data_IF_700574545410
#
_entry.id   IF_700574545410
#
_cell.length_a   1.000
_cell.length_b   1.000
_cell.length_c   1.000
_cell.angle_alpha   90.00
_cell.angle_beta   90.00
_cell.angle_gamma   90.00
#
_symmetry.space_group_name_H-M   'P 1'
#
loop_
_entity.id
_entity.type
_entity.pdbx_description
1 polymer ?
#
# COMPACT_ATOMS: atom_id res chain seq x y z
N UNK A 1 40.51 -8.63 -30.73
CA UNK A 1 39.30 -8.72 -31.45
C UNK A 1 38.17 -9.61 -31.12
N UNK A 2 38.47 -10.68 -30.50
CA UNK A 2 37.34 -11.88 -30.42
C UNK A 2 36.89 -11.64 -28.99
N UNK A 3 37.35 -11.11 -27.61
CA UNK A 3 37.10 -10.48 -26.86
C UNK A 3 36.15 -8.90 -26.47
N UNK A 4 36.54 -8.91 -27.30
CA UNK A 4 35.70 -7.17 -27.67
C UNK A 4 34.35 -7.28 -28.06
N UNK A 5 34.68 -8.15 -29.67
CA UNK A 5 32.95 -8.29 -29.67
C UNK A 5 32.05 -9.35 -29.08
N UNK A 6 32.64 -10.09 -27.75
CA UNK A 6 31.55 -10.64 -27.01
C UNK A 6 31.51 -9.74 -25.75
N UNK A 7 31.94 -8.77 -25.48
CA UNK A 7 31.66 -7.59 -24.69
C UNK A 7 30.96 -6.72 -25.39
N UNK A 8 30.54 -6.56 -26.31
CA UNK A 8 29.94 -5.11 -27.30
C UNK A 8 28.68 -6.61 -27.26
N UNK A 9 28.41 -7.44 -27.49
CA UNK A 9 27.15 -8.72 -27.75
C UNK A 9 26.55 -9.05 -26.25
N UNK A 10 27.36 -9.06 -25.14
CA UNK A 10 27.10 -8.81 -23.49
C UNK A 10 26.29 -7.39 -23.14
N UNK A 11 26.51 -6.50 -23.49
CA UNK A 11 26.09 -5.02 -23.56
C UNK A 11 24.80 -4.80 -24.49
N UNK A 12 24.71 -5.67 -26.00
CA UNK A 12 24.01 -5.70 -26.39
C UNK A 12 22.69 -5.94 -25.83
N UNK A 13 23.34 -7.66 -25.36
CA UNK A 13 21.83 -8.48 -24.80
C UNK A 13 21.53 -7.30 -23.83
N UNK A 14 22.34 -7.21 -22.70
CA UNK A 14 21.89 -6.34 -21.52
C UNK A 14 21.16 -5.17 -21.41
N UNK A 15 20.90 -4.44 -23.14
CA UNK A 15 20.30 -3.14 -22.94
C UNK A 15 18.69 -3.78 -23.50
N UNK A 16 19.09 -4.90 -24.94
CA UNK A 16 17.87 -5.63 -25.29
C UNK A 16 17.07 -5.81 -24.04
N UNK A 17 17.62 -6.67 -22.87
CA UNK A 17 17.38 -6.86 -21.76
C UNK A 17 16.79 -6.00 -20.60
N UNK A 18 17.01 -4.60 -20.96
CA UNK A 18 16.37 -3.71 -20.22
C UNK A 18 15.57 -3.20 -20.91
N UNK A 19 14.96 -3.40 -22.39
CA UNK A 19 14.41 -2.90 -23.57
C UNK A 19 13.29 -4.25 -23.26
N UNK A 20 13.46 -5.39 -23.10
CA UNK A 20 12.60 -6.46 -22.73
C UNK A 20 11.39 -6.32 -21.60
N UNK A 21 12.71 -6.07 -20.48
CA UNK A 21 11.86 -5.43 -18.92
C UNK A 21 11.47 -4.65 -19.04
N UNK A 22 11.42 -3.74 -20.40
CA UNK A 22 10.43 -2.27 -20.16
C UNK A 22 8.71 -2.95 -20.88
N UNK A 23 9.28 -3.50 -22.13
CA UNK A 23 8.08 -4.28 -22.59
C UNK A 23 6.72 -5.40 -21.67
N UNK A 24 7.84 -6.29 -21.04
CA UNK A 24 7.22 -7.24 -20.60
C UNK A 24 7.01 -6.63 -19.36
N UNK A 25 7.68 -5.65 -18.54
CA UNK A 25 6.50 -4.27 -17.54
C UNK A 25 5.75 -3.77 -18.01
N UNK A 26 4.81 -3.21 -19.13
CA UNK A 26 4.11 -2.61 -19.39
C UNK A 26 2.86 -3.12 -19.71
N UNK A 27 3.02 -4.69 -20.05
CA UNK A 27 2.42 -5.71 -20.25
C UNK A 27 1.67 -6.14 -18.54
N UNK A 28 2.82 -6.33 -17.51
CA UNK A 28 2.24 -6.88 -16.67
C UNK A 28 1.40 -6.30 -15.29
N UNK A 29 1.22 -4.96 -15.39
CA UNK A 29 0.56 -3.70 -14.40
C UNK A 29 -0.80 -3.02 -15.36
N UNK A 30 -1.60 -3.68 -14.45
CA UNK A 30 -3.10 -2.31 -14.93
C UNK A 30 -2.86 -0.97 -14.91
N UNK A 31 -2.04 -0.57 -15.95
CA UNK A 31 -1.67 0.94 -15.65
C UNK A 31 -2.94 1.58 -16.35
N UNK A 32 -3.34 0.93 -17.71
CA UNK A 32 -4.30 1.72 -18.62
C UNK A 32 -5.71 1.76 -17.64
N UNK A 33 -5.93 0.69 -16.90
CA UNK A 33 -7.16 0.19 -16.07
C UNK A 33 -7.18 1.65 -15.32
N UNK A 34 -6.01 2.02 -14.50
CA UNK A 34 -5.94 3.20 -13.52
C UNK A 34 -6.18 4.24 -14.25
N UNK A 35 -5.48 4.21 -15.15
CA UNK A 35 -5.27 5.78 -15.78
C UNK A 35 -7.00 6.37 -16.39
N UNK A 36 -7.39 5.27 -17.03
CA UNK A 36 -8.77 5.26 -17.62
C UNK A 36 -9.70 5.70 -16.48
N UNK A 37 -9.67 5.25 -15.28
CA UNK A 37 -10.54 5.32 -13.88
C UNK A 37 -10.23 7.22 -13.36
N UNK A 38 -8.56 7.58 -13.38
CA UNK A 38 -8.28 8.66 -13.44
C UNK A 38 -9.09 9.41 -14.13
N UNK A 39 -9.38 9.58 -15.77
CA UNK A 39 -9.12 10.26 -15.95
C UNK A 39 -11.22 10.47 -16.37
N UNK A 40 -11.51 9.16 -16.29
CA UNK A 40 -12.91 9.31 -16.75
C UNK A 40 -13.91 8.99 -15.42
N UNK A 41 -13.50 8.79 -14.10
CA UNK A 41 -14.31 9.02 -12.64
C UNK A 41 -15.15 7.71 -13.09
N UNK A 42 -16.83 7.63 -12.44
CA UNK A 42 -17.51 6.68 -12.84
C UNK A 42 -17.79 6.17 -14.24
N UNK A 43 -17.25 7.28 -14.86
CA UNK A 43 -18.00 6.47 -16.39
C UNK A 43 -16.56 5.30 -16.99
N UNK A 44 -15.70 4.90 -15.97
CA UNK A 44 -14.86 3.96 -16.19
C UNK A 44 -14.85 2.86 -15.48
N UNK A 45 -16.51 2.68 -14.64
CA UNK A 45 -16.71 1.56 -14.44
C UNK A 45 -17.45 0.78 -14.98
N UNK A 46 -17.83 1.49 -16.46
CA UNK A 46 -18.53 0.76 -17.28
C UNK A 46 -17.94 0.03 -18.55
N UNK A 47 -17.05 -0.90 -19.35
CA UNK A 47 -16.46 -1.56 -19.63
C UNK A 47 -16.32 -0.94 -21.29
N UNK A 48 -14.76 -0.16 -21.37
CA UNK A 48 -15.11 0.39 -22.77
C UNK A 48 -13.09 0.31 -22.94
N UNK A 49 -12.73 -0.46 -24.19
CA UNK A 49 -11.22 0.05 -24.89
C UNK A 49 -10.28 0.70 -23.93
N UNK A 50 -9.02 -0.59 -24.74
CA UNK A 50 -7.78 -0.11 -24.90
C UNK A 50 -7.29 0.94 -24.86
N UNK A 51 -5.89 1.32 -24.22
CA UNK A 51 -4.30 1.93 -24.96
C UNK A 51 -3.47 2.92 -24.21
N UNK A 52 -2.35 2.40 -23.41
CA UNK A 52 -1.39 2.60 -23.19
C UNK A 52 -0.62 4.00 -23.51
N UNK A 53 0.70 4.68 -22.65
CA UNK A 53 1.46 4.31 -21.96
C UNK A 53 2.66 5.51 -21.32
N UNK A 54 3.30 5.24 -20.26
CA UNK A 54 4.46 5.98 -20.07
C UNK A 54 4.84 5.75 -18.33
N UNK A 55 6.05 5.86 -18.14
CA UNK A 55 6.81 6.13 -16.70
C UNK A 55 7.66 4.62 -16.02
N UNK A 56 8.21 3.93 -16.55
CA UNK A 56 8.48 2.89 -16.34
C UNK A 56 9.45 2.12 -15.02
N UNK A 57 9.62 2.71 -14.24
CA UNK A 57 9.79 2.34 -12.51
C UNK A 57 9.14 2.07 -11.51
N UNK A 58 8.05 1.90 -11.60
CA UNK A 58 6.66 2.42 -10.14
C UNK A 58 6.52 1.17 -10.42
N UNK A 59 6.26 -0.34 -11.16
CA UNK A 59 5.55 -1.19 -11.28
C UNK A 59 5.63 -2.56 -9.93
N UNK A 60 6.96 -2.85 -9.64
CA UNK A 60 7.20 -3.72 -8.32
C UNK A 60 7.48 -4.83 -9.26
N UNK A 61 7.27 -6.09 -8.22
CA UNK A 61 8.09 -7.44 -8.88
C UNK A 61 7.28 -7.82 -9.78
N UNK A 62 7.48 -8.10 -11.31
CA UNK A 62 6.64 -8.55 -12.38
C UNK A 62 5.58 -9.86 -11.90
N UNK A 63 4.85 -10.07 -12.01
CA UNK A 63 3.92 -11.19 -11.79
C UNK A 63 3.53 -12.28 -12.51
N UNK A 64 4.19 -11.94 -14.26
CA UNK A 64 4.16 -13.15 -14.93
C UNK A 64 5.50 -13.47 -15.78
N UNK A 65 6.06 -14.88 -15.82
CA UNK A 65 7.13 -15.52 -16.39
C UNK A 65 6.84 -15.46 -17.80
N UNK A 66 7.18 -14.53 -18.80
CA UNK A 66 7.15 -14.57 -20.37
C UNK A 66 5.76 -14.53 -20.92
N UNK A 67 5.64 -15.52 -21.41
CA UNK A 67 4.14 -15.56 -22.25
C UNK A 67 2.69 -15.66 -21.71
N UNK A 68 2.82 -14.66 -20.77
CA UNK A 68 1.51 -14.58 -19.90
C UNK A 68 0.80 -16.10 -18.78
N UNK A 69 2.23 -16.21 -17.90
CA UNK A 69 1.69 -17.61 -16.91
C UNK A 69 2.09 -16.54 -15.82
N UNK A 70 1.43 -16.25 -15.05
CA UNK A 70 1.84 -16.06 -13.63
C UNK A 70 2.51 -16.37 -12.96
N UNK A 71 3.50 -16.22 -12.22
CA UNK A 71 4.81 -16.65 -11.75
C UNK A 71 4.19 -16.87 -10.21
N UNK A 72 2.69 -16.99 -9.63
CA UNK A 72 2.56 -16.90 -8.41
C UNK A 72 0.90 -16.85 -8.67
N UNK A 73 0.14 -17.54 -8.04
CA UNK A 73 -1.49 -16.87 -7.92
C UNK A 73 -1.43 -15.71 -7.24
N UNK A 74 -3.14 -14.91 -7.43
CA UNK A 74 -3.15 -13.60 -7.63
C UNK A 74 -4.48 -13.52 -7.09
N UNK A 75 -4.86 -12.42 -6.61
CA UNK A 75 -6.61 -11.85 -6.02
C UNK A 75 -7.57 -12.60 -7.94
N UNK A 76 -7.05 -11.69 -8.87
CA UNK A 76 -7.34 -12.23 -9.98
C UNK A 76 -7.68 -13.63 -10.74
N UNK A 77 -6.56 -14.09 -11.01
CA UNK A 77 -6.89 -15.39 -11.14
C UNK A 77 -6.76 -16.36 -10.08
N UNK A 78 -7.17 -16.25 -8.83
CA UNK A 78 -7.52 -17.17 -8.16
C UNK A 78 -8.35 -17.45 -7.49
N UNK A 79 -9.21 -16.40 -7.66
CA UNK A 79 -10.33 -16.00 -6.71
C UNK A 79 -11.55 -15.36 -7.12
N UNK A 80 -12.48 -15.69 -6.54
CA UNK A 80 -14.41 -15.02 -7.92
C UNK A 80 -15.08 -15.00 -6.60
N UNK A 81 -16.09 -13.49 -6.89
CA UNK A 81 -16.90 -13.61 -5.91
C UNK A 81 -17.84 -14.67 -6.21
N UNK A 82 -18.97 -15.08 -5.22
CA UNK A 82 -20.23 -15.76 -5.52
C UNK A 82 -21.75 -15.16 -5.05
N UNK A 83 -22.33 -14.08 -6.29
CA UNK A 83 -23.31 -13.84 -6.33
C UNK A 83 -24.79 -15.05 -5.17
N UNK A 84 -25.48 -14.56 -4.07
CA UNK A 84 -26.44 -15.55 -3.80
C UNK A 84 -27.89 -14.99 -4.81
N UNK A 85 -28.78 -16.32 -4.91
CA UNK A 85 -29.99 -15.80 -5.51
C UNK A 85 -30.98 -15.26 -4.53
N UNK A 86 -30.92 -15.37 -2.98
CA UNK A 86 -31.38 -15.63 -2.18
C UNK A 86 -31.11 -14.38 -1.08
N UNK A 87 -31.53 -12.76 -1.20
CA UNK A 87 -30.83 -11.89 -0.67
C UNK A 87 -31.84 -11.13 0.50
N UNK A 88 -31.65 -11.89 1.83
CA UNK A 88 -32.59 -11.57 3.05
C UNK A 88 -32.49 -10.62 3.41
N UNK A 89 -30.59 -9.81 3.28
CA UNK A 89 -30.73 -8.73 3.57
C UNK A 89 -30.85 -7.62 2.95
N UNK A 90 -31.29 -7.72 1.28
CA UNK A 90 -31.74 -7.13 0.34
C UNK A 90 -33.27 -6.22 0.73
N UNK A 91 -34.31 -7.87 1.47
CA UNK A 91 -35.25 -7.18 1.97
C UNK A 91 -35.67 -6.40 3.51
N UNK A 92 -34.33 -6.93 4.35
CA UNK A 92 -34.44 -6.07 5.48
C UNK A 92 -34.13 -4.49 4.97
N UNK A 93 -33.32 -3.99 3.88
CA UNK A 93 -32.92 -3.07 3.35
C UNK A 93 -33.99 -2.36 2.69
N UNK A 94 -34.54 -2.88 1.86
CA UNK A 94 -35.68 -1.79 1.46
C UNK A 94 -37.12 -1.76 2.57
N UNK A 95 -36.72 -2.79 3.25
CA UNK A 95 -38.15 -2.46 4.58
C UNK A 95 -37.77 -1.31 5.67
N UNK A 96 -36.28 -0.98 5.34
CA UNK A 96 -35.42 0.09 6.43
C UNK A 96 -35.79 1.14 5.33
N UNK A 97 -35.73 1.28 4.01
CA UNK A 97 -35.59 2.11 2.60
C UNK A 97 -36.92 2.59 1.90
N UNK A 98 -37.62 1.87 2.58
CA UNK A 98 -39.02 1.88 1.60
C UNK A 98 -39.27 2.20 0.18
N UNK A 99 -38.28 1.71 0.00
CA UNK A 99 -37.83 0.97 -1.65
C UNK A 99 -37.02 0.34 -1.68
N UNK A 100 -36.71 -0.26 -3.08
CA UNK A 100 -35.58 -1.35 -3.48
C UNK A 100 -34.81 -0.72 -2.98
N UNK A 101 -33.19 -1.26 -2.77
CA UNK A 101 -32.03 -0.84 -2.32
C UNK A 101 -31.65 -1.01 -3.64
N UNK A 102 -30.25 0.31 -3.49
CA UNK A 102 -29.15 0.46 -4.94
C UNK A 102 -28.12 0.36 -4.13
N UNK A 103 -27.14 -0.67 -5.07
CA UNK A 103 -25.47 -0.26 -4.74
C UNK A 103 -25.27 1.04 -4.42
N UNK A 104 -25.83 2.06 -4.41
CA UNK A 104 -25.15 3.04 -3.77
C UNK A 104 -26.29 2.82 -2.46
N UNK A 105 -26.73 2.31 -1.73
CA UNK A 105 -27.13 2.45 -0.09
C UNK A 105 -25.97 1.64 0.49
N UNK A 106 -25.26 1.34 0.27
CA UNK A 106 -24.70 0.39 0.41
C UNK A 106 -23.17 0.86 1.56
N UNK A 107 -23.32 0.29 2.91
CA UNK A 107 -22.24 1.07 3.48
C UNK A 107 -21.19 0.62 3.40
N UNK A 108 -19.86 1.88 3.54
CA UNK A 108 -18.38 1.15 3.50
C UNK A 108 -18.08 1.85 4.89
N UNK A 109 -18.68 2.29 5.23
CA UNK A 109 -18.36 3.42 6.63
C UNK A 109 -17.58 2.25 7.51
N UNK A 110 -16.51 2.79 8.33
CA UNK A 110 -16.09 1.78 9.57
C UNK A 110 -14.90 2.66 10.25
N UNK A 111 -14.15 1.78 11.07
CA UNK A 111 -13.22 1.86 11.24
C UNK A 111 -12.10 1.24 11.12
N UNK A 112 -10.86 1.69 11.33
CA UNK A 112 -9.49 1.48 10.55
C UNK A 112 -8.23 2.09 10.60
N UNK A 113 -7.61 0.99 12.10
CA UNK A 113 -6.62 1.68 12.58
C UNK A 113 -6.56 2.50 13.77
N UNK A 114 -7.74 2.56 14.34
CA UNK A 114 -8.37 3.73 15.10
C UNK A 114 -8.47 4.88 13.96
N UNK A 115 -8.77 4.89 13.22
CA UNK A 115 -9.27 6.18 13.02
C UNK A 115 -11.21 5.56 11.96
N UNK A 116 -11.96 6.78 11.73
CA UNK A 116 -13.07 6.29 10.62
C UNK A 116 -12.67 6.71 9.94
N UNK A 117 -13.04 5.92 8.85
CA UNK A 117 -13.01 5.79 7.46
C UNK A 117 -14.22 5.96 6.96
N UNK A 118 -14.37 6.80 5.75
CA UNK A 118 -15.47 6.62 4.80
C UNK A 118 -15.58 5.20 3.54
N UNK A 119 -14.52 4.44 3.79
CA UNK A 119 -14.66 2.89 3.10
C UNK A 119 -12.87 2.28 3.76
N UNK A 120 -12.75 1.40 3.61
CA UNK A 120 -11.59 0.27 3.90
C UNK A 120 -10.61 0.33 3.12
N UNK A 121 -9.76 1.39 2.61
CA UNK A 121 -8.77 1.77 2.05
C UNK A 121 -7.51 2.79 2.58
N UNK A 122 -6.30 2.89 2.53
CA UNK A 122 -5.66 3.57 3.00
C UNK A 122 -4.65 3.70 1.59
N UNK A 123 -4.59 5.01 1.37
CA UNK A 123 -3.16 5.52 0.58
C UNK A 123 -1.67 5.33 1.44
N UNK A 124 -0.76 4.18 0.37
CA UNK A 124 0.03 3.69 1.23
C UNK A 124 1.30 4.88 1.49
N UNK A 125 2.26 4.37 2.31
CA UNK A 125 3.36 5.44 2.40
C UNK A 125 4.29 5.42 1.56
N UNK A 126 4.50 6.37 0.77
CA UNK A 126 5.50 6.37 -0.10
C UNK A 126 6.40 7.04 0.51
N UNK A 127 7.70 6.72 -0.06
CA UNK A 127 8.82 7.36 0.52
C UNK A 127 9.48 8.49 -0.38
N UNK A 128 10.97 9.34 0.24
CA UNK A 128 11.34 10.76 -0.70
C UNK A 128 11.18 10.55 -2.03
N UNK A 129 10.91 9.00 -2.89
CA UNK A 129 11.58 9.68 -4.31
C UNK A 129 10.68 10.35 -4.94
N UNK A 130 11.54 11.32 -5.81
CA UNK A 130 11.33 12.25 -6.91
C UNK A 130 9.77 12.30 -7.44
N UNK A 131 9.22 11.44 -7.69
CA UNK A 131 7.86 10.73 -8.22
C UNK A 131 6.47 11.14 -7.42
N UNK A 132 6.79 10.03 -6.34
CA UNK A 132 5.84 9.98 -5.51
C UNK A 132 5.57 11.66 -4.70
N UNK A 133 7.16 12.67 -4.78
CA UNK A 133 7.05 13.64 -4.05
C UNK A 133 6.48 14.75 -4.76
N UNK A 134 5.96 15.28 -5.99
CA UNK A 134 5.97 15.81 -6.97
C UNK A 134 4.67 15.86 -6.72
N UNK A 135 3.49 14.81 -6.59
CA UNK A 135 2.07 14.28 -6.36
C UNK A 135 1.56 14.41 -5.23
N UNK A 136 2.42 14.33 -4.15
CA UNK A 136 2.05 14.15 -2.62
C UNK A 136 0.44 15.46 -2.40
N UNK A 137 0.83 16.53 -2.66
CA UNK A 137 -0.43 17.24 -1.97
C UNK A 137 -1.48 17.10 -2.66
N UNK A 138 -1.56 16.78 -4.36
CA UNK A 138 -2.98 16.36 -4.64
C UNK A 138 -3.39 15.19 -4.34
N UNK A 139 -2.39 13.89 -3.94
CA UNK A 139 -2.96 12.74 -3.31
C UNK A 139 -3.51 13.30 -1.75
N UNK A 140 -2.81 13.82 -0.65
CA UNK A 140 -3.19 14.35 0.30
C UNK A 140 -4.23 14.89 0.31
N UNK A 141 -4.68 15.83 -0.56
CA UNK A 141 -6.11 16.60 -0.21
C UNK A 141 -7.29 15.78 -0.90
N UNK A 142 -7.03 15.12 -1.59
CA UNK A 142 -8.36 13.83 -2.68
C UNK A 142 -8.32 13.00 -1.52
N UNK A 143 -7.42 12.50 -1.01
CA UNK A 143 -7.37 11.17 -0.19
C UNK A 143 -8.53 11.67 1.93
N UNK A 144 -8.09 13.14 1.61
CA UNK A 144 -8.53 13.73 2.68
C UNK A 144 -10.10 14.07 2.56
N UNK A 145 -9.93 14.54 1.56
CA UNK A 145 -11.91 15.03 1.17
C UNK A 145 -12.70 13.72 1.08
N UNK A 146 -11.76 12.61 0.50
CA UNK A 146 -12.79 11.31 0.58
C UNK A 146 -12.63 10.95 1.76
N UNK A 147 -11.86 11.11 2.77
CA UNK A 147 -12.06 10.54 4.10
C UNK A 147 -11.31 9.35 4.15
N UNK A 148 -10.37 9.34 3.53
CA UNK A 148 -9.51 7.66 3.39
C UNK A 148 -7.90 8.17 4.11
N UNK A 149 -7.57 7.13 4.40
CA UNK A 149 -6.03 7.04 5.88
C UNK A 149 -4.89 7.56 4.34
N UNK A 150 -3.90 8.46 5.06
CA UNK A 150 -2.73 8.52 4.19
C UNK A 150 -1.79 8.62 4.94
N UNK A 151 -0.61 7.49 4.10
CA UNK A 151 0.03 7.09 4.47
C UNK A 151 1.39 7.93 4.29
N UNK A 152 2.32 8.48 4.93
CA UNK A 152 3.40 9.78 4.42
C UNK A 152 4.71 8.49 4.59
N UNK A 153 5.35 8.33 3.76
CA UNK A 153 6.64 7.47 3.83
C UNK A 153 7.90 8.10 4.14
N UNK A 154 8.73 6.65 4.54
CA UNK A 154 10.23 7.27 4.96
C UNK A 154 11.44 7.95 4.40
N UNK A 155 12.00 9.10 4.75
CA UNK A 155 12.98 9.75 4.33
C UNK A 155 12.57 10.81 4.00
N UNK A 156 11.20 11.28 4.27
CA UNK A 156 10.90 12.41 3.31
C UNK A 156 10.99 13.66 3.81
N UNK A 157 10.68 13.57 5.49
CA UNK A 157 11.33 15.27 5.96
C UNK A 157 13.22 14.85 5.69
N UNK A 158 13.64 14.01 5.90
CA UNK A 158 15.38 14.53 6.24
C UNK A 158 15.52 14.67 4.50
N UNK A 159 15.17 14.16 3.44
CA UNK A 159 15.51 14.51 2.31
C UNK A 159 14.65 15.97 1.48
N UNK A 160 13.47 16.44 1.88
CA UNK A 160 12.65 17.58 1.62
C UNK A 160 12.54 18.40 2.30
N UNK A 161 13.15 18.32 4.01
CA UNK A 161 13.31 19.15 4.77
C UNK A 161 11.74 18.99 5.49
N UNK A 162 11.67 19.29 6.89
CA UNK A 162 10.74 19.01 7.66
C UNK A 162 9.52 20.17 7.25
N UNK A 163 9.95 21.17 7.82
CA UNK A 163 9.25 22.70 7.52
C UNK A 163 9.41 23.66 6.20
N UNK A 164 10.82 23.63 5.80
CA UNK A 164 11.62 24.27 4.44
C UNK A 164 11.37 23.15 3.69
N UNK A 165 10.98 23.90 2.29
CA UNK A 165 10.81 22.82 1.17
C UNK A 165 13.10 23.03 1.03
N UNK A 166 13.66 21.78 1.08
CA UNK A 166 14.67 21.85 0.46
C UNK A 166 15.09 21.61 -1.39
N UNK A 167 13.98 21.43 -1.66
CA UNK A 167 14.03 21.38 -3.38
C UNK A 167 12.60 21.95 -4.07
N UNK A 168 13.05 22.77 -4.98
CA UNK A 168 12.03 23.43 -5.79
C UNK A 168 11.24 22.91 -6.52
N UNK A 169 9.46 22.40 -6.13
CA UNK A 169 8.87 21.86 -6.80
C UNK A 169 8.55 19.82 -6.13
N UNK A 170 9.35 20.17 -5.35
CA UNK A 170 8.89 19.39 -3.84
C UNK A 170 8.30 19.76 -2.62
N UNK A 171 7.18 19.41 -2.16
CA UNK A 171 6.96 20.01 -0.82
C UNK A 171 7.59 19.25 0.11
N UNK A 172 7.56 19.55 1.46
CA UNK A 172 8.44 20.11 2.65
C UNK A 172 7.48 18.69 3.36
N UNK A 173 7.69 18.30 4.15
CA UNK A 173 7.08 17.40 5.16
C UNK A 173 5.55 17.86 5.56
N UNK A 174 6.06 18.83 6.37
CA UNK A 174 5.04 19.31 7.43
C UNK A 174 4.10 19.99 5.74
N UNK A 175 4.26 20.42 4.70
CA UNK A 175 3.40 20.83 3.81
C UNK A 175 2.13 19.44 3.47
N UNK A 176 3.03 18.26 3.55
CA UNK A 176 2.39 17.26 3.18
C UNK A 176 1.12 16.77 3.98
N UNK A 177 1.49 16.94 5.81
CA UNK A 177 0.87 16.74 6.62
C UNK A 177 0.11 17.70 7.03
N UNK A 178 0.03 19.03 6.72
CA UNK A 178 -1.05 20.15 6.47
C UNK A 178 -1.90 19.88 5.54
N UNK A 179 -1.33 19.50 4.00
CA UNK A 179 -2.25 19.38 2.95
C UNK A 179 -3.58 18.21 3.29
N UNK A 180 -3.22 17.18 3.84
CA UNK A 180 -4.06 16.39 4.40
C UNK A 180 -4.59 16.49 5.46
N UNK A 181 -4.46 17.51 7.08
CA UNK A 181 -5.33 17.77 8.06
C UNK A 181 -5.97 18.86 8.00
N UNK A 182 -5.80 20.20 6.72
CA UNK A 182 -6.35 21.19 6.55
C UNK A 182 -7.39 20.80 5.72
N UNK A 183 -7.74 19.93 5.12
CA UNK A 183 -8.89 19.51 4.10
C UNK A 183 -9.47 17.86 5.27
N UNK A 184 -8.93 18.00 6.04
CA UNK A 184 -9.71 16.38 6.82
C UNK A 184 -10.82 16.96 7.39
N UNK A 185 -12.51 16.47 7.33
CA UNK A 185 -13.71 17.03 7.69
C UNK A 185 -13.71 15.54 8.81
N UNK A 186 -14.55 14.85 8.89
CA UNK A 186 -15.59 13.53 9.96
C UNK A 186 -14.40 12.41 9.71
N UNK A 187 -14.03 12.06 9.04
CA UNK A 187 -13.22 10.66 8.52
C UNK A 187 -11.66 10.63 7.88
N UNK A 188 -10.66 10.15 8.53
CA UNK A 188 -9.64 9.63 7.45
C UNK A 188 -8.43 9.80 9.00
N UNK A 189 -7.37 9.75 8.52
CA UNK A 189 -6.52 9.56 9.60
C UNK A 189 -4.77 9.96 9.05
N UNK A 190 -3.63 10.73 9.45
CA UNK A 190 -2.67 10.57 8.63
C UNK A 190 -1.38 9.65 9.54
N UNK A 191 -0.78 8.79 8.80
CA UNK A 191 -0.05 7.62 9.19
C UNK A 191 1.08 8.26 8.85
N UNK A 192 2.28 8.73 9.79
CA UNK A 192 3.46 8.50 9.43
C UNK A 192 4.65 7.72 9.65
N UNK A 193 5.00 7.06 8.59
CA UNK A 193 5.84 5.83 8.55
C UNK A 193 7.66 6.35 9.00
N UNK A 194 7.82 5.72 9.94
CA UNK A 194 9.61 5.65 10.18
C UNK A 194 10.19 4.64 10.02
N UNK A 195 11.11 5.25 9.44
CA UNK A 195 12.61 3.60 9.67
C UNK A 195 13.32 4.21 10.52
N UNK A 196 14.52 3.45 10.27
CA UNK A 196 15.60 3.49 11.41
C UNK A 196 16.11 4.87 11.43
N UNK A 197 16.56 5.09 9.84
CA UNK A 197 16.81 6.37 9.89
C UNK A 197 16.28 7.85 10.34
N UNK A 198 15.00 7.22 9.84
CA UNK A 198 14.41 8.67 10.31
C UNK A 198 14.12 8.59 11.83
N UNK A 199 14.41 7.63 12.38
CA UNK A 199 14.51 7.59 14.20
C UNK A 199 15.63 8.76 14.74
N UNK A 200 16.72 8.66 13.83
CA UNK A 200 17.87 9.72 14.08
C UNK A 200 18.03 11.04 14.09
N UNK A 201 16.42 11.49 13.23
CA UNK A 201 16.22 13.25 13.21
C UNK A 201 15.10 13.02 14.41
N UNK A 202 15.15 11.87 15.23
CA UNK A 202 13.68 12.08 16.11
C UNK A 202 12.28 12.79 15.29
N UNK A 203 12.20 11.70 14.12
CA UNK A 203 10.80 12.17 13.51
C UNK A 203 9.29 12.30 14.27
N UNK A 204 9.20 11.52 14.73
CA UNK A 204 7.98 11.05 15.56
C UNK A 204 7.78 12.44 16.86
N UNK A 205 9.09 12.26 17.45
CA UNK A 205 9.12 13.39 18.33
C UNK A 205 8.74 14.97 17.96
N UNK A 206 9.52 15.29 17.23
CA UNK A 206 9.23 16.44 16.22
C UNK A 206 7.87 16.91 16.18
N UNK A 207 7.13 15.90 15.07
CA UNK A 207 5.78 15.56 15.03
C UNK A 207 5.05 15.48 16.14
N UNK A 208 5.41 14.88 17.16
CA UNK A 208 4.52 15.23 18.42
C UNK A 208 4.66 16.26 19.23
N UNK A 209 5.73 16.90 19.28
CA UNK A 209 6.11 18.52 19.90
C UNK A 209 5.31 19.59 18.88
N UNK A 210 4.93 19.56 17.99
CA UNK A 210 4.51 20.71 16.71
C UNK A 210 3.40 21.37 17.16
N UNK A 211 3.95 22.02 17.39
CA UNK A 211 2.52 23.36 17.78
C UNK A 211 1.31 23.22 16.45
N UNK A 212 1.55 23.27 15.39
CA UNK A 212 0.68 23.26 14.32
C UNK A 212 -0.29 21.67 13.85
N UNK A 213 0.32 20.63 14.71
CA UNK A 213 -0.32 19.51 14.49
C UNK A 213 -0.75 19.28 15.96
N UNK A 214 -0.40 19.77 16.50
CA UNK A 214 -1.13 19.36 18.61
C UNK A 214 -2.35 19.35 18.52
N UNK A 215 -3.04 20.16 17.51
CA UNK A 215 -4.75 20.24 17.50
C UNK A 215 -5.10 18.64 17.01
N UNK A 216 -4.44 18.16 15.78
CA UNK A 216 -4.91 16.83 15.21
C UNK A 216 -4.45 15.77 15.67
N UNK A 217 -2.96 15.95 16.69
CA UNK A 217 -2.94 14.88 17.69
C UNK A 217 -3.94 14.69 18.18
N UNK A 218 -4.51 15.82 19.18
CA UNK A 218 -5.68 15.58 19.95
C UNK A 218 -6.89 15.30 19.56
N UNK A 219 -7.17 15.83 18.18
CA UNK A 219 -8.12 15.25 17.77
C UNK A 219 -8.12 13.90 17.23
N UNK A 220 -7.35 13.07 17.83
CA UNK A 220 -6.95 11.64 17.17
C UNK A 220 -6.46 11.15 15.64
N UNK A 221 -6.15 12.21 15.08
CA UNK A 221 -6.71 11.95 13.43
C UNK A 221 -4.75 11.81 13.18
N UNK A 222 -3.39 11.48 13.89
CA UNK A 222 -2.57 11.30 13.79
C UNK A 222 -1.84 9.96 14.38
N UNK A 223 -1.43 8.91 13.61
CA UNK A 223 -0.78 8.02 13.79
C UNK A 223 1.00 7.89 13.36
N UNK A 224 1.31 6.81 14.10
CA UNK A 224 2.63 6.58 13.75
C UNK A 224 3.18 4.98 12.99
N UNK A 225 3.81 4.87 12.01
CA UNK A 225 3.85 3.77 11.47
C UNK A 225 5.40 3.28 11.37
N UNK A 226 5.92 1.80 12.33
CA UNK A 226 6.78 1.45 12.28
C UNK A 226 7.15 0.70 11.34
N UNK A 227 8.25 0.95 10.42
CA UNK A 227 8.52 0.46 9.46
C UNK A 227 9.33 -0.78 9.23
N UNK A 228 8.71 -2.12 9.62
CA UNK A 228 10.00 -3.38 9.67
C UNK A 228 10.09 -3.61 8.80
N UNK A 229 9.01 -3.55 7.37
CA UNK A 229 9.53 -4.08 5.94
C UNK A 229 8.64 -3.65 5.02
N UNK A 230 8.82 -3.73 3.65
CA UNK A 230 8.24 -3.74 2.24
C UNK A 230 8.05 -4.84 1.46
N UNK A 231 7.12 -5.37 0.66
CA UNK A 231 6.92 -6.21 -0.47
C UNK A 231 8.08 -6.53 -1.31
N UNK A 232 8.34 -5.55 -1.72
CA UNK A 232 9.50 -5.36 -3.01
C UNK A 232 10.66 -5.74 -2.44
N UNK A 233 11.31 -5.64 -1.38
CA UNK A 233 12.46 -6.28 -0.92
C UNK A 233 12.27 -6.44 0.73
N UNK A 234 11.55 -7.57 1.30
CA UNK A 234 11.49 -7.72 2.80
C UNK A 234 13.08 -8.05 3.13
N UNK A 235 13.59 -7.53 4.12
CA UNK A 235 14.67 -8.00 4.83
C UNK A 235 15.97 -7.38 4.66
N UNK A 236 15.34 -6.21 4.03
CA UNK A 236 16.44 -5.01 2.98
C UNK A 236 16.08 -3.73 3.36
N UNK A 237 17.01 -2.48 3.74
CA UNK A 237 16.28 -1.10 3.64
C UNK A 237 16.14 -0.27 2.85
N UNK A 238 15.44 0.79 2.53
CA UNK A 238 15.41 1.60 1.70
C UNK A 238 16.58 1.73 0.39
N UNK A 239 16.70 1.67 -0.54
CA UNK A 239 17.42 2.10 -1.48
C UNK A 239 17.73 2.68 -2.72
N UNK A 240 18.16 3.72 -2.83
CA UNK A 240 17.97 4.96 -4.31
C UNK A 240 18.97 5.10 -4.80
N UNK A 241 19.35 5.81 -5.67
CA UNK A 241 19.93 6.58 -6.57
C UNK A 241 20.53 8.30 -5.82
N UNK A 242 20.68 8.85 -5.89
CA UNK A 242 20.99 10.23 -5.14
C UNK A 242 22.29 10.98 -5.94
N UNK A 243 22.19 12.19 -6.13
CA UNK A 243 23.12 13.29 -6.83
C UNK A 243 24.30 13.28 -5.70
N UNK A 244 25.47 13.59 -6.24
CA UNK A 244 27.12 13.29 -5.54
C UNK A 244 26.81 14.23 -4.40
N UNK A 245 26.10 15.32 -4.21
CA UNK A 245 26.28 16.79 -3.47
C UNK A 245 25.41 16.10 -2.34
N UNK A 246 23.96 15.50 -2.74
CA UNK A 246 23.16 14.96 -1.62
C UNK A 246 23.62 13.85 -0.61
N UNK A 247 24.40 12.76 -1.62
CA UNK A 247 25.01 11.78 -0.68
C UNK A 247 26.46 12.28 0.19
N UNK A 248 27.22 13.19 0.10
CA UNK A 248 28.05 13.75 0.70
C UNK A 248 27.16 14.35 1.75
N UNK A 249 26.21 15.05 2.04
CA UNK A 249 25.20 15.67 2.75
C UNK A 249 25.05 14.62 3.42
N UNK A 250 24.59 13.46 3.46
CA UNK A 250 23.72 12.70 3.95
C UNK A 250 24.76 11.63 4.71
N UNK A 251 25.97 11.14 4.12
CA UNK A 251 27.37 10.26 4.47
C UNK A 251 27.08 9.91 5.75
N UNK A 252 27.17 11.02 6.87
CA UNK A 252 27.09 10.52 8.36
C UNK A 252 25.88 9.29 8.46
N UNK A 253 24.90 9.58 8.29
CA UNK A 253 23.36 9.20 8.50
C UNK A 253 23.06 7.72 7.74
N UNK A 254 23.58 7.48 6.74
CA UNK A 254 23.43 6.44 5.66
C UNK A 254 24.14 5.60 5.04
N UNK A 255 24.21 4.83 4.48
CA UNK A 255 25.46 3.75 4.20
C UNK A 255 25.77 3.97 3.04
N UNK A 256 27.12 3.94 2.33
CA UNK A 256 27.54 4.00 0.77
C UNK A 256 28.43 2.88 0.70
N UNK A 257 28.53 2.10 -0.34
CA UNK A 257 29.67 1.22 -0.32
C UNK A 257 30.91 1.78 -0.29
N UNK A 258 31.41 2.98 -0.72
CA UNK A 258 32.40 3.71 -1.26
C UNK A 258 32.09 5.48 -0.93
N UNK A 259 33.07 5.55 -0.12
CA UNK A 259 32.92 7.14 0.71
C UNK A 259 32.26 8.44 -0.77
N UNK A 260 31.51 8.90 -0.83
CA UNK A 260 30.93 10.26 -1.61
C UNK A 260 31.82 10.50 -1.98
N UNK A 261 32.81 11.16 -1.23
CA UNK A 261 33.76 12.36 -1.73
C UNK A 261 34.61 11.20 -2.85
N UNK A 262 35.24 9.77 -2.63
CA UNK A 262 36.08 9.29 -3.25
C UNK A 262 35.69 8.60 -4.65
N UNK A 263 33.78 8.93 -4.56
CA UNK A 263 33.46 8.53 -6.08
C UNK A 263 33.33 9.74 -7.02
N UNK A 264 33.48 9.06 -8.17
CA UNK A 264 33.39 10.68 -9.66
C UNK A 264 32.46 10.47 -10.27
N UNK A 265 31.34 9.05 -9.70
CA UNK A 265 30.62 9.00 -10.94
C UNK A 265 28.94 10.08 -9.98
N UNK A 266 28.43 10.29 -10.68
CA UNK A 266 27.45 11.65 -10.77
C UNK A 266 26.60 11.55 -9.25
N UNK A 267 25.98 10.08 -10.04
CA UNK A 267 24.45 9.09 -8.91
C UNK A 267 25.44 8.23 -8.00
N UNK A 268 25.05 8.01 -7.04
CA UNK A 268 26.08 6.90 -5.81
C UNK A 268 24.48 6.77 -5.19
N UNK A 269 24.54 5.43 -5.36
CA UNK A 269 23.53 4.04 -4.44
C UNK A 269 23.73 4.90 -2.92
N UNK A 270 22.77 5.30 -2.25
CA UNK A 270 22.57 5.22 -0.86
C UNK A 270 21.36 4.11 0.06
N UNK A 271 22.18 3.08 0.77
CA UNK A 271 21.50 2.41 1.62
C UNK A 271 21.14 3.07 2.88
N UNK A 272 19.87 2.03 3.21
CA UNK A 272 19.00 2.40 4.38
C UNK A 272 19.06 0.97 5.16
N UNK A 273 19.66 0.83 6.41
CA UNK A 273 19.47 -0.59 7.22
C UNK A 273 18.04 -1.10 7.27
N UNK A 274 17.77 -2.62 7.53
CA UNK A 274 16.06 -2.95 7.77
C UNK A 274 15.91 -2.93 8.90
N UNK A 275 16.96 -2.68 9.62
CA UNK A 275 16.37 -2.24 11.39
C UNK A 275 16.64 -4.06 11.65
N UNK A 276 16.71 -3.66 12.89
CA UNK A 276 17.29 -4.89 14.06
C UNK A 276 15.85 -5.51 15.12
N UNK A 277 15.08 -6.55 14.71
CA UNK A 277 13.58 -6.90 15.25
C UNK A 277 14.30 -7.93 15.79
N UNK A 278 13.81 -8.50 17.20
CA UNK A 278 13.39 -9.50 17.92
C UNK A 278 11.85 -9.35 18.62
N UNK A 279 11.34 -10.35 19.33
CA UNK A 279 10.44 -10.22 19.77
C UNK A 279 10.24 -9.12 20.82
N UNK A 280 11.31 -9.08 21.44
CA UNK A 280 11.38 -8.25 22.68
C UNK A 280 11.31 -6.66 22.12
N UNK A 281 11.94 -6.63 21.07
CA UNK A 281 12.25 -5.26 20.27
C UNK A 281 10.97 -4.84 20.24
N UNK A 282 10.34 -5.39 19.55
CA UNK A 282 9.11 -4.97 18.95
C UNK A 282 8.23 -4.39 20.16
N UNK A 283 7.96 -5.65 21.23
CA UNK A 283 7.35 -4.96 22.42
C UNK A 283 7.52 -3.80 22.79
N UNK A 284 8.50 -3.89 23.13
CA UNK A 284 9.59 -2.44 23.80
C UNK A 284 8.90 -1.62 22.83
N UNK A 285 9.35 -1.31 21.51
CA UNK A 285 8.87 -0.34 20.49
C UNK A 285 7.25 0.27 21.00
N UNK A 286 6.33 -1.00 20.76
CA UNK A 286 5.03 -0.47 20.91
C UNK A 286 4.52 0.12 22.49
N UNK A 287 4.92 -0.77 23.61
CA UNK A 287 4.98 -0.36 25.06
C UNK A 287 5.64 1.38 24.79
N UNK A 288 7.26 1.69 24.26
CA UNK A 288 7.38 2.72 24.07
C UNK A 288 6.92 3.99 23.22
N UNK A 289 5.84 3.37 22.64
CA UNK A 289 5.46 4.20 21.49
C UNK A 289 3.82 4.74 22.44
N UNK A 290 3.23 4.01 22.90
CA UNK A 290 2.12 4.00 24.17
C UNK A 290 2.06 4.78 25.23
N UNK A 291 3.45 5.03 25.40
CA UNK A 291 3.83 5.52 26.54
C UNK A 291 4.40 7.45 26.33
N UNK A 292 5.15 6.89 25.11
CA UNK A 292 5.99 8.55 24.91
C UNK A 292 4.47 9.18 23.86
N UNK A 293 3.94 8.56 23.07
CA UNK A 293 3.16 9.16 22.19
C UNK A 293 1.84 8.90 22.89
N UNK A 294 0.81 8.15 23.77
CA UNK A 294 -0.45 7.88 24.23
C UNK A 294 -1.35 8.68 23.21
N UNK A 295 -1.71 9.15 22.29
CA UNK A 295 -2.68 10.14 21.71
C UNK A 295 -2.73 9.53 20.12
N UNK A 296 -1.10 9.45 19.73
CA UNK A 296 -0.87 8.72 18.16
C UNK A 296 -1.46 7.39 18.31
N UNK A 297 -2.07 6.62 17.09
CA UNK A 297 -1.97 5.58 16.48
C UNK A 297 -1.22 5.10 16.41
N UNK A 298 -0.85 3.67 16.50
CA UNK A 298 0.26 2.66 16.51
C UNK A 298 -0.02 2.05 15.51
N UNK A 299 0.72 1.93 14.17
CA UNK A 299 0.50 1.17 12.90
C UNK A 299 2.21 0.45 12.54
N UNK A 300 2.03 -1.32 12.43
CA UNK A 300 3.15 -1.85 11.87
C UNK A 300 2.76 -2.31 10.40
N UNK A 301 4.07 -1.97 9.61
CA UNK A 301 4.05 -2.20 8.43
C UNK A 301 5.05 -2.95 8.21
N UNK A 302 5.16 -4.32 7.78
CA UNK A 302 5.92 -5.30 7.37
C UNK A 302 6.10 -6.28 6.06
N UNK A 303 6.63 -6.67 5.79
CA UNK A 303 6.66 -7.24 4.30
C UNK A 303 6.72 -8.75 4.34
N UNK A 304 6.47 -9.50 3.54
CA UNK A 304 6.04 -11.30 3.12
C UNK A 304 7.22 -11.79 3.97
N UNK A 305 7.22 -11.48 5.40
CA UNK A 305 8.08 -12.42 6.17
C UNK A 305 7.30 -13.66 7.17
N UNK A 306 7.99 -15.10 7.09
CA UNK A 306 7.90 -16.80 7.71
C UNK A 306 6.92 -16.18 8.85
N UNK A 307 7.12 -14.85 9.71
CA UNK A 307 7.00 -15.26 11.40
C UNK A 307 5.55 -13.87 11.15
N UNK A 308 4.83 -13.27 10.56
CA UNK A 308 4.04 -12.57 11.04
C UNK A 308 2.94 -13.02 11.53
N UNK A 309 2.56 -14.29 11.45
CA UNK A 309 1.67 -14.13 12.64
C UNK A 309 2.13 -14.07 14.16
N UNK A 310 3.11 -14.59 14.57
CA UNK A 310 4.04 -13.66 15.66
C UNK A 310 4.33 -12.46 15.99
N UNK A 311 4.24 -11.50 14.62
CA UNK A 311 4.11 -10.11 14.56
C UNK A 311 2.34 -9.80 14.80
N UNK A 312 1.44 -10.35 14.20
CA UNK A 312 0.13 -10.33 14.99
C UNK A 312 -0.39 -10.48 16.28
N UNK A 313 0.36 -11.90 16.89
CA UNK A 313 0.02 -11.56 18.06
C UNK A 313 0.66 -10.62 19.35
N UNK A 314 1.80 -10.38 18.46
CA UNK A 314 2.54 -9.75 19.43
C UNK A 314 1.73 -8.26 19.72
N UNK A 315 1.58 -7.86 18.14
CA UNK A 315 1.19 -6.59 17.91
C UNK A 315 -0.26 -6.42 18.51
N UNK A 316 -1.16 -7.65 18.36
CA UNK A 316 -2.29 -7.23 19.32
C UNK A 316 -2.56 -6.99 21.20
N UNK A 317 -1.50 -8.59 21.83
CA UNK A 317 -0.64 -7.85 22.94
C UNK A 317 -0.67 -6.99 23.73
N UNK A 318 0.34 -6.11 22.79
CA UNK A 318 1.12 -4.81 22.92
C UNK A 318 -0.15 -3.88 22.82
N UNK A 319 -1.45 -3.80 22.17
CA UNK A 319 -2.27 -2.93 21.82
C UNK A 319 -2.02 -1.88 20.84
N UNK A 320 -1.27 -2.70 19.68
CA UNK A 320 -1.14 -1.79 18.43
C UNK A 320 -2.40 -1.78 17.69
N UNK A 321 -2.65 -0.38 16.80
CA UNK A 321 -3.39 -0.48 16.23
C UNK A 321 -4.21 -0.98 14.65
N UNK A 322 -2.91 -1.04 14.43
CA UNK A 322 -3.05 -1.90 12.76
C UNK A 322 -1.96 -2.64 12.71
N UNK A 323 -1.76 -3.77 11.96
CA UNK A 323 -0.44 -4.49 10.97
C UNK A 323 -1.37 -4.23 9.52
N UNK A 324 -0.25 -3.59 8.76
CA UNK A 324 0.10 -3.80 7.19
C UNK A 324 0.76 -5.15 6.62
N UNK A 325 0.35 -5.80 6.25
CA UNK A 325 1.02 -7.16 5.45
C UNK A 325 1.29 -6.65 4.18
N UNK A 326 2.14 -6.57 3.65
CA UNK A 326 2.50 -6.18 2.39
C UNK A 326 3.09 -7.50 1.41
N UNK A 327 2.25 -7.63 0.59
CA UNK A 327 2.85 -9.04 -0.18
C UNK A 327 4.40 -8.83 -1.16
N UNK A 328 4.30 -10.02 -1.92
CA UNK A 328 5.75 -9.80 -2.47
C UNK A 328 5.88 -8.99 -3.99
N UNK A 329 4.56 -8.74 -3.86
CA UNK A 329 3.93 -7.72 -5.40
C UNK A 329 3.81 -6.25 -4.79
N UNK A 330 4.22 -6.01 -3.74
CA UNK A 330 4.52 -4.51 -3.45
C UNK A 330 5.83 -3.55 -4.67
N UNK A 331 4.99 -2.49 -4.45
CA UNK A 331 6.00 -1.67 -5.40
C UNK A 331 7.55 -0.75 -4.48
N UNK A 332 8.00 -0.53 -5.35
CA UNK A 332 9.46 0.48 -4.91
C UNK A 332 10.18 1.11 -6.03
N UNK A 333 10.43 2.20 -5.55
CA UNK A 333 11.16 3.21 -6.33
C UNK A 333 12.54 2.53 -7.11
N UNK A 334 12.62 1.74 -5.98
CA UNK A 334 14.33 0.87 -6.19
C UNK A 334 14.42 -0.35 -5.14
N UNK A 335 14.68 -1.78 -6.16
CA UNK A 335 14.87 -2.90 -5.20
C UNK A 335 16.27 -3.18 -6.02
N UNK A 336 17.10 -4.61 -5.45
CA UNK A 336 17.43 -5.72 -6.03
C UNK A 336 16.79 -6.19 -7.05
N UNK A 337 17.05 -6.86 -8.43
CA UNK A 337 16.71 -7.86 -8.96
C UNK A 337 16.28 -8.82 -8.22
N UNK A 338 16.83 -9.67 -7.98
CA UNK A 338 17.04 -10.86 -7.00
C UNK A 338 15.85 -11.07 -5.81
N UNK A 339 16.07 -9.68 -5.01
CA UNK A 339 15.02 -9.33 -4.05
C UNK A 339 13.49 -9.54 -4.34
N UNK A 340 13.38 -8.38 -5.87
CA UNK A 340 12.51 -8.71 -6.06
C UNK A 340 11.72 -9.76 -6.73
N UNK A 341 12.48 -10.55 -7.62
CA UNK A 341 12.56 -12.16 -7.77
C UNK A 341 11.69 -13.13 -6.58
N UNK A 342 13.13 -13.35 -5.66
CA UNK A 342 13.03 -14.14 -4.92
C UNK A 342 12.38 -14.21 -3.19
N UNK A 343 12.28 -12.75 -2.73
CA UNK A 343 12.53 -12.66 -1.50
C UNK A 343 10.80 -12.54 -0.43
N UNK A 344 10.48 -13.32 -0.10
CA UNK A 344 9.10 -13.01 0.48
C UNK A 344 7.61 -13.68 -0.28
N UNK A 345 6.89 -14.07 -0.01
CA UNK A 345 5.44 -14.64 -0.57
C UNK A 345 4.19 -13.70 -1.00
N UNK A 346 3.35 -14.02 -1.86
CA UNK A 346 2.87 -13.50 -2.53
C UNK A 346 1.03 -12.66 -1.58
N UNK A 347 0.98 -11.69 -1.80
CA UNK A 347 -0.47 -11.02 -1.30
C UNK A 347 -1.51 -12.36 -0.85
N UNK A 348 -1.86 -13.00 -1.49
CA UNK A 348 -3.06 -14.35 -1.73
C UNK A 348 -2.33 -14.84 0.24
N UNK A 349 -1.07 -15.50 0.27
CA UNK A 349 -0.75 -15.69 1.22
C UNK A 349 -0.54 -14.82 2.87
N UNK A 350 -0.26 -13.75 2.42
CA UNK A 350 -0.80 -12.42 3.46
C UNK A 350 -2.30 -12.55 3.54
N UNK A 351 -3.34 -13.04 2.77
CA UNK A 351 -4.82 -13.38 3.20
C UNK A 351 -5.21 -14.13 4.26
N UNK A 352 -3.98 -15.44 3.95
CA UNK A 352 -3.91 -16.27 5.02
C UNK A 352 -3.89 -16.24 6.20
N UNK A 353 -2.80 -15.40 6.11
CA UNK A 353 -2.15 -15.03 7.61
C UNK A 353 -3.14 -14.31 8.42
N UNK A 354 -3.84 -13.07 7.98
CA UNK A 354 -5.13 -12.46 8.04
C UNK A 354 -6.08 -13.57 8.76
N UNK A 355 -6.71 -14.48 7.62
CA UNK A 355 -7.31 -15.45 8.19
C UNK A 355 -7.52 -16.47 9.14
N UNK A 356 -5.95 -16.34 9.59
CA UNK A 356 -5.85 -17.63 10.18
C UNK A 356 -5.65 -16.41 11.90
N UNK A 357 -5.09 -15.71 11.88
CA UNK A 357 -5.20 -14.70 12.83
C UNK A 357 -7.08 -14.26 13.42
N UNK A 358 -7.38 -13.88 12.87
CA UNK A 358 -9.49 -13.91 12.48
C UNK A 358 -9.78 -15.11 13.10
N UNK A 359 -9.13 -16.43 12.77
CA UNK A 359 -10.19 -17.74 13.36
C UNK A 359 -9.29 -18.09 14.80
N UNK A 360 -8.30 -16.97 15.20
CA UNK A 360 -7.26 -17.54 16.91
C UNK A 360 -8.56 -16.11 17.44
N UNK A 361 -9.53 -15.61 16.75
CA UNK A 361 -10.27 -14.34 17.45
C UNK A 361 -9.54 -13.02 17.90
N UNK A 362 -9.08 -12.82 16.97
CA UNK A 362 -8.06 -11.34 17.08
C UNK A 362 -9.34 -10.33 16.06
N UNK A 363 -9.96 -9.70 16.84
CA UNK A 363 -10.68 -9.38 16.19
C UNK A 363 -10.73 -7.61 16.21
N UNK A 364 -10.29 -7.05 17.09
CA UNK A 364 -10.03 -5.30 17.65
C UNK A 364 -8.32 -4.95 17.17
N UNK A 365 -7.80 -5.97 16.49
CA UNK A 365 -6.31 -5.44 15.63
C UNK A 365 -6.98 -5.12 14.34
N UNK A 366 -6.75 -3.81 13.65
CA UNK A 366 -6.99 -3.99 12.36
C UNK A 366 -6.02 -4.76 11.31
N UNK A 367 -6.15 -5.49 10.29
CA UNK A 367 -5.19 -6.28 9.61
C UNK A 367 -5.40 -5.94 8.66
N UNK A 368 -4.81 -5.09 7.67
CA UNK A 368 -4.51 -5.00 6.33
C UNK A 368 -3.28 -5.37 5.31
N UNK A 369 -4.40 -5.18 4.67
CA UNK A 369 -3.41 -6.03 3.27
C UNK A 369 -2.89 -5.09 2.17
N UNK A 370 -1.73 -5.15 1.76
CA UNK A 370 -0.82 -4.54 0.90
C UNK A 370 -0.36 -5.55 -0.54
N UNK A 371 -0.26 -5.15 -1.72
CA UNK A 371 0.54 -6.03 -2.78
C UNK A 371 -0.53 -5.88 -4.03
N UNK A 372 -0.17 -4.87 -4.92
CA UNK A 372 -0.72 -4.61 -5.90
C UNK A 372 -1.90 -4.81 -5.97
N UNK A 373 -2.90 -4.19 -4.98
CA UNK A 373 -4.46 -4.21 -4.95
C UNK A 373 -4.43 -2.68 -5.75
N UNK A 374 -5.50 -2.35 -6.77
CA UNK A 374 -5.89 -1.27 -7.31
C UNK A 374 -7.76 -1.05 -7.53
N UNK A 375 -8.33 -2.07 -7.41
CA UNK A 375 -9.75 -2.16 -7.69
C UNK A 375 -10.09 -2.17 -6.86
N UNK A 376 -11.93 -1.99 -6.94
CA UNK A 376 -12.92 -2.73 -5.79
C UNK A 376 -12.83 -4.42 -5.50
N UNK A 377 -12.85 -4.66 -6.00
CA UNK A 377 -12.95 -6.55 -6.59
C UNK A 377 -11.86 -6.64 -5.59
N UNK A 378 -10.61 -6.56 -5.58
CA UNK A 378 -9.53 -6.30 -4.78
C UNK A 378 -10.03 -6.11 -2.87
N UNK A 379 -10.75 -4.71 -2.95
CA UNK A 379 -11.53 -4.44 -1.82
C UNK A 379 -12.53 -5.28 -1.14
N UNK A 380 -13.22 -5.89 -1.88
CA UNK A 380 -14.35 -7.11 -1.77
C UNK A 380 -13.73 -8.16 -1.00
N UNK A 381 -12.67 -8.74 -2.40
CA UNK A 381 -12.24 -9.88 -1.83
C UNK A 381 -10.90 -10.01 -0.76
N UNK A 382 -10.49 -8.94 -0.23
CA UNK A 382 -9.63 -9.01 0.57
C UNK A 382 -10.53 -8.96 1.90
N UNK A 383 -11.59 -8.22 2.08
CA UNK A 383 -12.51 -7.92 3.56
C UNK A 383 -12.92 -9.01 3.49
N UNK A 384 -13.53 -10.08 2.57
CA UNK A 384 -14.58 -10.91 2.66
C UNK A 384 -13.14 -12.64 3.31
N UNK A 385 -12.17 -12.31 2.73
CA UNK A 385 -11.48 -13.06 3.46
C UNK A 385 -10.14 -12.60 4.77
N UNK A 386 -11.31 -11.48 5.54
CA UNK A 386 -10.66 -10.94 6.82
C UNK A 386 -9.74 -9.80 6.90
N UNK A 387 -9.44 -9.23 5.95
CA UNK A 387 -8.80 -7.98 6.43
C UNK A 387 -9.83 -6.59 6.61
N UNK A 388 -9.67 -5.55 7.33
CA UNK A 388 -10.14 -4.66 8.19
C UNK A 388 -10.17 -3.68 6.56
N UNK A 389 -9.31 -3.84 5.68
CA UNK A 389 -8.79 -3.13 4.46
C UNK A 389 -7.75 -3.40 4.00
N UNK A 390 -7.56 -2.19 2.92
CA UNK A 390 -6.27 -2.66 1.43
C UNK A 390 -5.72 -1.23 2.00
N UNK A 391 -4.07 -1.46 1.73
CA UNK A 391 -3.70 -0.58 1.73
C UNK A 391 -2.77 -0.38 0.14
N UNK A 392 -3.21 0.53 -0.55
CA UNK A 392 -2.49 1.31 -1.92
C UNK A 392 -1.73 2.23 -2.27
N UNK A 393 -0.74 2.26 -2.89
CA UNK A 393 0.12 3.22 -2.82
C UNK A 393 0.07 3.48 -4.80
N UNK A 394 0.66 2.97 -5.21
CA UNK A 394 0.96 2.77 -6.61
C UNK A 394 -0.53 3.10 -7.35
N UNK A 395 -1.37 3.35 -7.14
CA UNK A 395 -2.99 3.26 -8.10
C UNK A 395 -2.90 4.85 -7.77
N UNK A 396 -3.09 5.46 -6.38
CA UNK A 396 -3.08 6.96 -5.94
C UNK A 396 -1.86 7.58 -7.14
N UNK A 397 -0.96 7.44 -7.17
CA UNK A 397 0.37 7.69 -7.74
C UNK A 397 0.04 7.94 -9.14
N UNK A 398 -0.51 6.77 -9.45
CA UNK A 398 -0.68 6.82 -11.34
C UNK A 398 -1.58 7.85 -11.88
N UNK A 399 -2.91 7.65 -10.64
CA UNK A 399 -4.06 8.77 -10.61
C UNK A 399 -3.97 10.05 -10.66
N UNK A 400 -2.64 10.82 -9.82
CA UNK A 400 -2.44 11.94 -9.51
C UNK A 400 -0.96 12.05 -10.76
N UNK A 401 -0.45 11.50 -11.34
CA UNK A 401 0.02 11.88 -13.22
C UNK A 401 -0.79 11.94 -13.82
N UNK A 402 -1.66 11.43 -14.16
CA UNK A 402 -2.85 11.74 -15.25
C UNK A 402 -3.65 12.72 -15.02
N UNK A 403 -4.21 13.08 -13.83
CA UNK A 403 -5.05 14.52 -13.50
C UNK A 403 -5.03 14.78 -12.38
N UNK A 404 -3.71 15.34 -11.72
CA UNK A 404 -3.28 15.67 -10.20
C UNK A 404 -4.60 15.35 -9.53
N UNK A 405 -4.89 16.23 -8.42
CA UNK A 405 -5.73 16.22 -7.18
C UNK A 405 -7.28 15.19 -7.99
N UNK A 406 -8.26 15.86 -9.06
CA UNK A 406 -8.93 15.27 -9.60
C UNK A 406 -8.57 14.02 -9.83
N UNK A 407 -7.71 13.92 -10.76
CA UNK A 407 -7.38 12.58 -11.09
C UNK A 407 -7.63 11.15 -9.91
N UNK A 408 -6.90 11.71 -8.43
CA UNK A 408 -6.62 10.80 -7.43
C UNK A 408 -8.45 10.75 -6.96
N UNK A 409 -9.14 11.85 -6.57
CA UNK A 409 -10.41 11.78 -6.60
C UNK A 409 -11.46 11.12 -7.14
N UNK A 410 -11.49 10.94 -8.76
CA UNK A 410 -11.82 10.07 -9.46
C UNK A 410 -11.66 8.60 -9.31
N UNK A 411 -10.57 9.09 -9.38
CA UNK A 411 -10.08 6.94 -9.35
C UNK A 411 -10.61 6.77 -7.81
N UNK A 412 -10.42 7.48 -6.46
CA UNK A 412 -11.43 6.95 -5.21
C UNK A 412 -12.65 6.55 -5.40
N UNK A 413 -13.29 7.43 -6.62
CA UNK A 413 -14.61 7.44 -6.38
C UNK A 413 -15.49 5.83 -7.49
N UNK A 414 -14.62 6.06 -8.43
CA UNK A 414 -14.42 4.28 -9.36
C UNK A 414 -14.23 3.51 -8.00
N UNK A 415 -13.55 3.47 -7.18
CA UNK A 415 -13.12 2.08 -6.64
C UNK A 415 -14.19 2.12 -5.65
N UNK A 416 -14.77 3.33 -4.96
CA UNK A 416 -15.93 3.39 -4.05
C UNK A 416 -17.28 2.28 -4.84
N UNK A 417 -17.30 3.01 -6.20
CA UNK A 417 -18.75 2.64 -7.00
C UNK A 417 -18.41 0.84 -7.06
N UNK A 418 -17.37 0.59 -7.81
CA UNK A 418 -17.11 -0.50 -7.53
C UNK A 418 -17.52 -1.65 -6.14
N UNK A 419 -16.67 -1.03 -5.35
CA UNK A 419 -17.11 -2.01 -4.00
C UNK A 419 -18.75 -2.20 -3.99
N UNK A 420 -19.21 -0.83 -3.81
CA UNK A 420 -20.68 -0.44 -3.27
C UNK A 420 -21.41 -1.83 -4.09
N UNK A 421 -21.15 -1.32 -5.75
CA UNK A 421 -21.46 -2.64 -6.59
C UNK A 421 -21.56 -3.92 -6.18
N UNK A 422 -20.12 -4.84 -5.88
CA UNK A 422 -19.93 -5.58 -5.53
C UNK A 422 -20.77 -6.35 -4.83
N UNK A 423 -20.71 -5.43 -3.66
CA UNK A 423 -21.49 -5.92 -2.31
C UNK A 423 -22.63 -6.01 -2.02
N UNK A 424 -23.40 -5.00 -2.89
CA UNK A 424 -24.59 -5.13 -3.22
C UNK A 424 -25.15 -6.17 -4.25
N UNK A 425 -24.07 -6.86 -4.95
CA UNK A 425 -24.04 -8.05 -5.79
C UNK A 425 -24.51 -9.08 -5.20
N UNK A 426 -23.63 -9.36 -3.57
CA UNK A 426 -23.81 -10.27 -3.11
C UNK A 426 -24.57 -9.77 -1.94
N UNK A 427 -25.56 -9.76 -2.20
CA UNK A 427 -26.84 -9.35 -1.35
C UNK A 427 -27.12 -8.36 0.07
N UNK A 428 -25.57 -7.87 0.26
CA UNK A 428 -25.33 -7.31 1.06
C UNK A 428 -24.89 -5.87 1.12
N UNK A 429 -25.42 -5.31 2.38
CA UNK A 429 -25.71 -4.04 2.63
C UNK A 429 -24.65 -3.40 3.24
N UNK A 430 -23.99 -3.28 3.88
CA UNK A 430 -22.98 -3.13 4.85
C UNK A 430 -21.17 -4.01 4.48
N UNK A 431 -20.41 -3.58 4.31
CA UNK A 431 -18.89 -4.14 3.73
C UNK A 431 -18.97 -5.20 4.81
N UNK A 432 -19.40 -5.02 6.74
CA UNK A 432 -18.69 -5.81 7.09
C UNK A 432 -19.62 -7.06 7.11
N UNK A 433 -20.93 -7.33 6.32
CA UNK A 433 -21.12 -8.61 6.40
C UNK A 433 -20.72 -9.62 5.63
N UNK A 434 -19.56 -9.12 4.86
CA UNK A 434 -18.56 -9.93 3.84
C UNK A 434 -18.21 -11.03 4.87
N UNK A 435 -17.84 -12.22 4.19
CA UNK A 435 -17.58 -13.69 4.65
C UNK A 435 -17.01 -14.52 3.63
N UNK A 436 -16.71 -15.52 4.40
CA UNK A 436 -16.37 -16.78 3.45
C UNK A 436 -17.47 -17.47 2.47
N UNK A 437 -18.46 -16.96 2.81
CA UNK A 437 -19.35 -17.60 1.45
C UNK A 437 -19.33 -16.99 0.26
N UNK A 438 -18.94 -15.65 0.28
CA UNK A 438 -19.27 -14.73 -0.63
C UNK A 438 -17.89 -14.82 -2.08
N UNK A 439 -16.88 -15.48 -1.28
CA UNK A 439 -15.84 -15.65 -2.24
C UNK A 439 -15.74 -17.37 -2.21
N UNK A 440 -14.88 -17.74 -3.31
CA UNK A 440 -14.47 -19.06 -4.07
C UNK A 440 -13.15 -18.93 -4.61
N UNK A 441 -12.40 -20.08 -4.35
CA UNK A 441 -11.03 -20.22 -5.33
C UNK A 441 -11.58 -21.02 -6.58
N UNK A 442 -11.27 -21.03 -7.61
CA UNK A 442 -10.71 -21.22 -9.37
C UNK A 442 -9.78 -22.13 -9.08
N UNK A 443 -8.87 -22.50 -7.90
CA UNK A 443 -7.81 -23.64 -7.44
C UNK A 443 -8.28 -24.07 -6.49
N UNK A 444 -7.55 -25.12 -6.50
CA UNK A 444 -7.92 -26.42 -5.48
C UNK A 444 -7.28 -26.12 -4.06
N UNK A 445 -5.77 -25.90 -4.38
CA UNK A 445 -4.97 -25.66 -3.60
C UNK A 445 -4.97 -24.47 -2.89
N UNK A 446 -5.63 -23.42 -3.64
CA UNK A 446 -5.83 -22.19 -3.01
C UNK A 446 -7.31 -22.01 -2.10
N UNK A 447 -7.93 -22.74 -2.73
CA UNK A 447 -9.13 -23.32 -1.78
C UNK A 447 -8.92 -24.10 -0.65
N UNK A 448 -7.97 -24.43 -0.52
CA UNK A 448 -7.85 -25.74 0.54
C UNK A 448 -6.62 -24.69 1.78
N UNK A 449 -5.93 -24.16 0.96
CA UNK A 449 -4.85 -23.03 1.77
C UNK A 449 -5.79 -21.82 2.12
N UNK A 450 -6.91 -21.29 1.92
CA UNK A 450 -7.57 -20.40 2.43
C UNK A 450 -8.99 -20.68 3.46
N UNK A 451 -9.11 -22.62 3.11
CA UNK A 451 -10.27 -22.84 3.68
C UNK A 451 -11.28 -22.67 3.34
N UNK A 452 -11.48 -21.74 1.67
CA UNK A 452 -13.04 -21.48 1.30
C UNK A 452 -13.39 -22.29 -0.19
N UNK A 453 -14.53 -22.35 -0.34
CA UNK A 453 -15.19 -23.09 -1.46
C UNK A 453 -14.10 -23.38 -2.90
N UNK A 454 -14.36 -24.76 -3.02
CA UNK A 454 -13.43 -24.66 -4.81
C UNK A 454 -14.79 -24.61 -5.85
N UNK A 455 -14.43 -24.03 -6.61
CA UNK A 455 -15.66 -23.52 -7.21
C UNK A 455 -16.43 -24.81 -8.44
N UNK A 456 -15.15 -25.75 -8.57
CA UNK A 456 -15.18 -26.88 -9.68
C UNK A 456 -14.88 -28.24 -8.53
N UNK A 457 -15.39 -27.93 -7.44
CA UNK A 457 -15.07 -29.56 -6.61
C UNK A 457 -16.50 -29.26 -5.72
N UNK A 458 -17.14 -30.68 -4.88
CA UNK A 458 -17.65 -30.78 -3.55
C UNK A 458 -17.02 -30.19 -2.93
N UNK A 459 -17.83 -29.89 -1.52
CA UNK A 459 -16.94 -29.39 -0.38
C UNK A 459 -16.24 -29.93 0.02
#
# INVERSE_FOLDING_TARGET
MLIDLVRVFIRLRAYWTAIRGLRDFISDYPFDEIALKALKGRDAVYPFGEVTSYGSAVLGSGIYEGRGYPRFRTLDDSLILLPPAFTPRRLEKMAELLREPTFMDVNLEGELGGFKVSMPIVVGSMGSTSIANRFSLNIARAAAKAGIVLGIGENVATVRGYSRRYTRGHPSFKERVMAYLTNVDKYGGVIIQQNVEDAYDELWNKVYSDKDLEPYIEEGLVGFEIKMGQGAKPGLGGVIKIPKEEAIRLKAKYHFEIDPEKVKDKFITRYSVPGTYTEDILRGMIRFMRTAYPRARIWIKLGPYRDVDRVISIAHEEGAHAVVIDGKEGGTGMAPSVALKHLGYPTIVGLKKIRDARKLGIKDLSLLIAGRLYNGSHVVKAVALGASGVYMARPFLIAAMVKGEKGVANYIEAVKEETQMLVSALGKYDIKELSDEDIAALDKDVAKMLGIQYVYGDI
#
